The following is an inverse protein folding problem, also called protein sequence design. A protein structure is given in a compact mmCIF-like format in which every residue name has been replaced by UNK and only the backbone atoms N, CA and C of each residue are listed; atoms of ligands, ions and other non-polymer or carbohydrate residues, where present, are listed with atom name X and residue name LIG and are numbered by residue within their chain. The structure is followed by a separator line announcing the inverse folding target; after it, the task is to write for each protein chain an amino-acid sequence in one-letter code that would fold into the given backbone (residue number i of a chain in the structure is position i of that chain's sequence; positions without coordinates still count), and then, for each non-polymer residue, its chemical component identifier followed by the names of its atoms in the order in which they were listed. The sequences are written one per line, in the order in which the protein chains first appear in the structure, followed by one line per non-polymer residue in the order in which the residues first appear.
data_IF_263423286799
#
_entry.id   IF_263423286799
#
_cell.length_a   1.000
_cell.length_b   1.000
_cell.length_c   1.000
_cell.angle_alpha   90.00
_cell.angle_beta   90.00
_cell.angle_gamma   90.00
#
_symmetry.space_group_name_H-M   'P 1'
#
loop_
_entity.id
_entity.type
_entity.pdbx_description
1 polymer ?
#
# COMPACT_ATOMS: atom_id res chain seq x y z
N UNK A 1 -20.00 -9.33 6.84
CA UNK A 1 -19.36 -9.01 5.17
C UNK A 1 -18.04 -9.09 5.20
N UNK A 2 -17.52 -9.96 4.51
CA UNK A 2 -16.11 -10.79 4.97
C UNK A 2 -14.95 -10.60 3.82
N UNK A 3 -13.66 -10.03 3.87
CA UNK A 3 -12.66 -10.36 2.98
C UNK A 3 -12.59 -12.05 3.13
N UNK A 4 -12.23 -12.90 1.85
CA UNK A 4 -12.36 -13.84 2.22
C UNK A 4 -10.85 -14.02 2.47
N UNK A 5 -10.64 -14.80 3.35
CA UNK A 5 -8.85 -15.00 4.11
C UNK A 5 -8.66 -16.05 3.31
N UNK A 6 -8.22 -15.81 2.22
CA UNK A 6 -7.05 -16.67 1.40
C UNK A 6 -5.96 -16.63 2.20
N UNK A 7 -5.51 -17.25 3.64
CA UNK A 7 -4.30 -17.03 4.04
C UNK A 7 -3.36 -17.69 3.63
N UNK A 8 -1.93 -17.00 2.98
CA UNK A 8 -0.71 -17.52 2.46
C UNK A 8 0.29 -16.91 2.75
N UNK A 9 1.09 -17.75 3.21
CA UNK A 9 2.22 -17.56 4.50
C UNK A 9 3.52 -17.41 3.28
N UNK A 10 3.95 -16.59 3.22
CA UNK A 10 5.32 -16.21 2.29
C UNK A 10 6.26 -15.76 2.61
N UNK A 11 7.50 -15.86 3.02
CA UNK A 11 8.65 -15.57 3.71
C UNK A 11 8.96 -14.75 3.04
N UNK A 12 9.50 -13.15 2.71
CA UNK A 12 10.33 -12.30 1.82
C UNK A 12 11.42 -11.47 2.36
N UNK A 13 12.66 -11.33 1.66
CA UNK A 13 13.47 -10.95 1.75
C UNK A 13 14.01 -9.47 1.73
N UNK A 14 13.91 -8.71 2.34
CA UNK A 14 13.91 -6.97 2.04
C UNK A 14 15.28 -6.43 2.92
N UNK A 15 15.86 -5.94 1.84
CA UNK A 15 17.34 -5.36 2.34
C UNK A 15 16.63 -3.54 1.97
N UNK A 16 17.49 -3.32 3.38
CA UNK A 16 17.60 -1.97 4.19
C UNK A 16 19.00 -1.56 4.63
N UNK A 17 20.06 -0.80 3.76
CA UNK A 17 21.06 -0.28 4.42
C UNK A 17 20.49 0.90 5.45
N UNK A 18 21.17 1.02 6.18
CA UNK A 18 21.46 2.32 7.33
C UNK A 18 22.74 2.88 6.98
N UNK A 19 22.84 4.29 6.31
CA UNK A 19 24.03 4.90 6.99
C UNK A 19 24.24 6.27 7.01
N UNK A 20 24.20 6.27 8.15
CA UNK A 20 24.42 7.91 8.81
C UNK A 20 25.76 8.74 7.83
N UNK A 21 25.66 10.26 7.36
CA UNK A 21 26.56 10.80 7.00
C UNK A 21 26.20 11.49 5.76
N UNK A 22 26.36 12.82 5.83
CA UNK A 22 26.68 13.74 4.17
C UNK A 22 27.97 13.69 3.49
N UNK A 23 27.55 13.56 2.25
CA UNK A 23 27.96 14.89 1.33
C UNK A 23 27.19 15.00 -0.17
N UNK A 24 27.58 16.16 -0.58
CA UNK A 24 26.89 16.23 -2.04
C UNK A 24 27.77 14.80 -3.44
N UNK A 25 26.97 14.25 -3.61
CA UNK A 25 26.97 14.02 -5.46
C UNK A 25 26.16 12.94 -5.95
N UNK A 26 24.56 13.36 -6.47
CA UNK A 26 24.26 12.51 -7.56
C UNK A 26 24.41 11.24 -7.58
N UNK A 27 24.05 10.14 -7.25
CA UNK A 27 23.03 8.76 -8.03
C UNK A 27 21.80 8.09 -7.27
N UNK A 28 20.73 7.79 -7.56
CA UNK A 28 19.87 7.33 -7.08
C UNK A 28 19.78 6.30 -6.03
N UNK A 29 20.05 6.41 -4.81
CA UNK A 29 19.87 5.32 -3.62
C UNK A 29 19.67 3.83 -4.02
N UNK A 30 20.50 3.62 -4.60
CA UNK A 30 20.54 1.81 -4.64
C UNK A 30 20.50 1.30 -3.16
N UNK A 31 20.06 0.94 -2.55
CA UNK A 31 20.19 0.46 -0.99
C UNK A 31 20.07 -0.78 -1.17
N UNK A 32 21.21 -1.35 -0.97
CA UNK A 32 21.57 -2.98 -0.54
C UNK A 32 22.30 -3.20 1.30
N UNK A 33 21.21 -3.56 1.63
CA UNK A 33 21.82 -4.24 3.34
C UNK A 33 20.89 -5.45 3.84
N UNK A 34 21.35 -6.17 3.94
CA UNK A 34 20.97 -7.29 4.89
C UNK A 34 19.40 -8.10 4.86
N UNK A 35 19.51 -8.94 4.77
CA UNK A 35 18.12 -9.90 4.50
C UNK A 35 17.33 -10.38 5.67
N UNK A 36 16.41 -9.46 5.65
CA UNK A 36 15.78 -9.82 6.77
C UNK A 36 14.45 -10.18 6.10
N UNK A 37 14.41 -11.99 7.05
CA UNK A 37 12.91 -12.83 6.68
C UNK A 37 11.86 -12.21 7.28
N UNK A 38 10.99 -11.77 6.49
CA UNK A 38 9.89 -11.24 6.94
C UNK A 38 8.55 -12.18 5.92
N UNK A 39 7.63 -12.44 7.32
CA UNK A 39 6.17 -13.56 6.51
C UNK A 39 5.94 -11.88 6.06
N UNK A 40 4.88 -12.31 4.94
CA UNK A 40 4.07 -11.88 4.14
C UNK A 40 2.68 -12.48 4.11
N UNK A 41 1.84 -11.75 4.20
CA UNK A 41 0.02 -12.49 4.71
C UNK A 41 0.21 -10.93 3.09
N UNK A 42 -0.54 -12.60 2.08
CA UNK A 42 -1.23 -11.61 0.93
C UNK A 42 -3.57 -11.75 1.36
N UNK A 43 -3.97 -11.11 0.54
CA UNK A 43 -5.83 -10.66 0.73
C UNK A 43 -6.22 -10.35 -0.01
N UNK A 44 -7.13 -10.93 -0.57
CA UNK A 44 -8.17 -10.24 -1.53
C UNK A 44 -9.54 -9.37 -0.89
N UNK A 45 -9.66 -8.30 -1.23
CA UNK A 45 -10.78 -7.46 -0.75
C UNK A 45 -12.00 -7.47 -1.48
N UNK A 46 -12.59 -8.27 -1.99
CA UNK A 46 -13.28 -8.29 -3.80
C UNK A 46 -14.79 -7.79 -3.10
N UNK A 47 -14.91 -7.51 -1.80
CA UNK A 47 -16.51 -6.76 -1.90
C UNK A 47 -16.26 -5.44 -0.45
N UNK A 48 -15.14 -5.15 0.10
CA UNK A 48 -15.19 -4.21 1.27
C UNK A 48 -15.09 -2.47 0.68
N UNK A 49 -16.26 -2.34 0.61
CA UNK A 49 -16.57 -0.51 0.33
C UNK A 49 -16.64 0.37 2.12
N UNK A 50 -15.87 1.05 1.63
CA UNK A 50 -15.84 1.63 2.81
C UNK A 50 -16.23 3.04 2.60
N UNK A 51 -17.61 3.51 3.50
CA UNK A 51 -17.58 4.94 3.43
C UNK A 51 -17.42 5.94 4.28
N UNK A 52 -17.25 7.48 3.98
CA UNK A 52 -17.22 8.55 5.67
C UNK A 52 -18.47 8.13 6.66
N UNK A 53 -17.94 8.11 7.92
CA UNK A 53 -19.05 7.26 8.74
C UNK A 53 -18.83 8.17 10.06
N UNK A 54 -17.62 8.75 10.63
CA UNK A 54 -17.03 9.42 11.47
C UNK A 54 -17.87 10.76 11.58
N UNK A 55 -18.07 10.99 12.62
CA UNK A 55 -18.55 12.42 12.76
C UNK A 55 -17.19 13.16 13.33
N UNK A 56 -16.50 13.12 14.45
CA UNK A 56 -15.39 13.13 15.04
C UNK A 56 -14.55 12.33 14.95
N UNK A 57 -13.26 13.13 15.58
CA UNK A 57 -12.07 12.52 15.71
C UNK A 57 -12.18 11.50 16.56
N UNK A 58 -12.33 11.71 17.91
CA UNK A 58 -13.00 11.30 19.04
C UNK A 58 -13.41 9.68 18.44
N UNK A 59 -14.35 9.43 17.90
CA UNK A 59 -15.00 7.98 17.16
C UNK A 59 -14.15 7.00 16.76
N UNK A 60 -12.67 8.03 15.95
CA UNK A 60 -12.00 6.74 15.11
C UNK A 60 -11.17 6.42 16.24
N UNK A 61 -11.06 5.25 16.39
CA UNK A 61 -10.29 4.05 17.33
C UNK A 61 -9.02 3.61 16.30
N UNK A 62 -9.44 2.93 15.26
CA UNK A 62 -8.19 2.85 14.29
C UNK A 62 -7.98 1.67 14.69
N UNK A 63 -8.50 0.62 15.05
CA UNK A 63 -7.68 -0.64 15.72
C UNK A 63 -7.95 -2.08 14.44
N UNK A 64 -8.33 -1.08 13.37
CA UNK A 64 -7.84 -2.03 12.19
C UNK A 64 -8.15 -1.18 11.03
N UNK A 65 -7.48 -1.76 9.76
CA UNK A 65 -7.11 -1.15 8.59
C UNK A 65 -8.26 -0.16 7.61
N UNK A 66 -9.31 -0.63 8.14
CA UNK A 66 -10.81 -0.30 7.59
C UNK A 66 -11.45 0.51 8.11
N UNK A 67 -11.27 0.43 9.57
CA UNK A 67 -11.19 1.60 10.31
C UNK A 67 -10.75 2.93 9.93
N UNK A 68 -9.22 2.84 9.83
CA UNK A 68 -8.32 3.39 9.66
C UNK A 68 -8.43 4.21 8.54
N UNK A 69 -9.08 3.79 7.30
CA UNK A 69 -9.39 4.00 6.22
C UNK A 69 -10.87 5.04 6.18
N UNK A 70 -11.66 3.96 7.20
CA UNK A 70 -13.15 5.35 7.51
C UNK A 70 -12.62 6.94 8.19
N UNK A 71 -11.61 6.60 9.23
CA UNK A 71 -11.15 8.11 9.63
C UNK A 71 -10.42 8.38 8.88
N UNK A 72 -10.16 7.85 7.86
CA UNK A 72 -9.18 9.29 6.94
C UNK A 72 -9.91 10.07 5.72
N UNK A 73 -11.32 9.29 5.58
CA UNK A 73 -12.57 9.56 4.60
C UNK A 73 -13.19 10.35 5.26
N UNK A 74 -12.96 10.20 6.39
CA UNK A 74 -14.23 11.29 7.46
C UNK A 74 -13.54 12.56 8.13
N UNK A 75 -12.02 12.95 7.73
CA UNK A 75 -11.29 13.92 8.02
C UNK A 75 -11.47 15.31 7.67
N UNK A 76 -11.96 16.22 8.62
CA UNK A 76 -12.05 17.45 8.01
C UNK A 76 -11.70 18.36 8.94
N UNK A 77 -10.33 18.10 9.09
CA UNK A 77 -9.70 19.06 9.92
C UNK A 77 -8.33 18.41 9.84
N UNK A 78 -7.47 19.67 10.04
CA UNK A 78 -5.77 19.29 9.93
C UNK A 78 -5.30 18.44 11.37
N UNK A 79 -6.02 18.63 12.29
CA UNK A 79 -5.71 17.78 13.56
C UNK A 79 -6.36 16.30 13.52
N UNK A 80 -7.41 16.05 12.48
CA UNK A 80 -7.74 14.96 12.42
C UNK A 80 -6.65 14.03 10.96
N UNK A 81 -6.13 14.60 10.23
CA UNK A 81 -4.96 13.79 9.77
C UNK A 81 -3.64 14.04 10.00
N UNK A 82 -3.20 14.44 11.21
CA UNK A 82 -2.11 14.29 11.64
C UNK A 82 -2.96 13.43 13.05
N UNK A 83 -3.41 12.82 13.21
CA UNK A 83 -4.11 11.78 14.03
C UNK A 83 -3.97 10.89 13.31
N UNK A 84 -4.53 10.58 12.32
CA UNK A 84 -4.22 9.17 11.34
C UNK A 84 -3.05 9.32 10.57
N UNK A 85 -1.95 10.13 10.76
CA UNK A 85 -0.35 10.10 10.34
C UNK A 85 0.06 9.48 10.68
N UNK A 86 1.34 8.72 11.35
CA UNK A 86 2.23 8.39 12.12
C UNK A 86 3.40 9.49 12.08
N UNK A 87 3.44 9.74 12.81
CA UNK A 87 4.77 11.04 13.44
C UNK A 87 3.65 12.02 13.12
N UNK A 88 2.34 12.23 13.38
CA UNK A 88 1.49 13.69 13.77
C UNK A 88 1.94 14.45 12.73
N UNK A 89 2.05 15.73 12.97
CA UNK A 89 2.16 17.18 12.51
C UNK A 89 3.30 17.44 11.81
N UNK A 90 4.01 16.54 12.00
CA UNK A 90 5.74 16.47 11.48
C UNK A 90 5.70 15.73 10.28
N UNK A 91 5.11 14.71 9.95
CA UNK A 91 4.83 14.03 9.00
C UNK A 91 3.98 14.00 8.21
N UNK A 92 2.58 14.38 8.77
CA UNK A 92 1.44 14.74 7.91
C UNK A 92 1.47 16.25 6.38
N UNK A 93 1.19 15.85 5.28
CA UNK A 93 0.91 16.76 4.55
C UNK A 93 -0.08 18.23 4.56
N UNK A 94 0.34 18.96 4.83
CA UNK A 94 -0.48 20.09 5.10
C UNK A 94 -1.49 20.59 4.36
N UNK A 95 -2.95 20.20 4.36
CA UNK A 95 -3.84 21.01 3.64
C UNK A 95 -4.46 22.45 3.86
N UNK A 96 -4.98 23.15 3.15
CA UNK A 96 -5.70 24.42 3.16
C UNK A 96 -7.10 24.11 3.47
N UNK A 97 -7.54 25.14 3.82
CA UNK A 97 -8.86 25.34 4.62
C UNK A 97 -10.31 24.74 3.21
N UNK A 98 -9.77 25.42 2.03
CA UNK A 98 -10.59 25.34 1.13
C UNK A 98 -10.45 23.56 0.73
N UNK A 99 -9.48 22.89 0.51
CA UNK A 99 -9.44 21.26 0.63
C UNK A 99 -11.01 21.05 1.95
N UNK A 100 -10.68 20.96 3.14
CA UNK A 100 -11.35 20.84 3.67
C UNK A 100 -13.11 20.91 3.81
N UNK A 101 -13.27 22.67 3.32
CA UNK A 101 -14.53 22.78 2.69
C UNK A 101 -15.11 21.77 1.51
N UNK A 102 -14.05 21.52 0.62
CA UNK A 102 -14.44 20.41 -0.48
C UNK A 102 -15.20 19.63 0.40
N UNK A 103 -14.16 18.64 1.25
CA UNK A 103 -14.30 17.57 1.54
C UNK A 103 -15.90 17.58 2.29
N UNK A 104 -16.03 18.67 3.08
CA UNK A 104 -17.20 18.99 3.65
C UNK A 104 -18.64 18.69 2.72
N UNK A 105 -18.48 18.99 1.65
CA UNK A 105 -19.25 19.30 0.38
C UNK A 105 -19.41 17.71 -0.16
N UNK A 106 -18.70 16.78 0.15
CA UNK A 106 -18.92 15.68 -0.80
C UNK A 106 -20.30 14.68 -0.16
N UNK A 107 -20.78 14.31 -1.56
CA UNK A 107 -21.65 13.47 -1.00
C UNK A 107 -21.62 11.56 -0.47
N UNK A 108 -21.42 11.90 0.88
CA UNK A 108 -20.86 10.29 1.73
C UNK A 108 -21.31 9.20 1.14
N UNK A 109 -22.43 8.92 0.64
CA UNK A 109 -23.48 8.18 0.01
C UNK A 109 -22.59 7.56 -1.69
N UNK A 110 -22.65 8.40 -2.40
CA UNK A 110 -21.77 8.52 -3.76
C UNK A 110 -20.25 8.39 -3.42
N UNK A 111 -19.38 8.96 -2.79
CA UNK A 111 -18.23 8.56 -2.69
C UNK A 111 -17.48 7.93 -1.44
N UNK A 112 -16.88 6.68 -2.02
CA UNK A 112 -16.35 5.51 -1.55
C UNK A 112 -14.99 5.02 -1.91
N UNK A 113 -14.28 4.06 -1.11
CA UNK A 113 -13.00 3.14 -1.19
C UNK A 113 -13.76 2.02 -1.00
N UNK A 114 -13.24 1.58 -2.27
CA UNK A 114 -13.30 -0.12 -2.24
C UNK A 114 -11.96 -0.39 -2.42
N UNK A 115 -12.04 -1.42 -1.14
CA UNK A 115 -10.51 -2.14 -1.22
C UNK A 115 -10.31 -3.10 -2.50
N UNK A 116 -8.90 -3.18 -2.86
CA UNK A 116 -9.16 -4.25 -4.15
C UNK A 116 -7.82 -6.04 -3.30
N UNK A 117 -7.07 -5.04 -2.38
CA UNK A 117 -6.29 -6.26 -2.01
C UNK A 117 -4.73 -5.83 -1.02
N UNK A 118 -4.50 -6.73 -0.05
CA UNK A 118 -3.58 -6.22 1.16
C UNK A 118 -2.28 -6.79 1.27
N UNK A 119 -0.98 -6.60 1.43
CA UNK A 119 0.06 -7.33 1.78
C UNK A 119 0.48 -6.84 3.00
N UNK A 120 0.02 -8.16 4.03
CA UNK A 120 0.18 -7.23 5.49
C UNK A 120 1.76 -8.36 5.96
N UNK A 121 2.82 -7.25 6.57
CA UNK A 121 4.24 -7.92 6.79
C UNK A 121 5.13 -7.09 8.03
N UNK A 122 5.84 -7.80 8.14
CA UNK A 122 6.23 -7.09 9.83
C UNK A 122 7.88 -6.38 9.34
N UNK A 123 7.53 -5.24 8.84
CA UNK A 123 8.88 -4.67 8.87
C UNK A 123 9.79 -3.94 10.37
N UNK A 124 11.08 -4.63 10.51
CA UNK A 124 11.77 -3.95 11.90
C UNK A 124 11.05 -3.93 12.73
N UNK A 125 9.91 -5.60 13.24
CA UNK A 125 9.12 -5.47 13.83
C UNK A 125 8.09 -5.27 14.23
N UNK A 126 7.41 -4.34 12.95
CA UNK A 126 6.22 -3.18 13.54
C UNK A 126 5.59 -3.76 12.52
N UNK A 127 4.22 -3.90 12.73
CA UNK A 127 3.37 -4.79 11.89
C UNK A 127 3.25 -3.91 10.71
N UNK A 128 3.59 -3.81 9.66
CA UNK A 128 2.84 -3.05 8.23
C UNK A 128 1.88 -3.47 7.45
N UNK A 129 1.11 -2.77 6.75
CA UNK A 129 0.52 -3.38 5.79
C UNK A 129 0.41 -2.31 4.44
N UNK A 130 0.36 -2.83 3.38
CA UNK A 130 0.22 -1.89 1.87
C UNK A 130 -1.26 -2.39 1.39
N UNK A 131 -2.22 -1.32 1.09
CA UNK A 131 -3.28 -1.98 0.57
C UNK A 131 -3.50 -1.17 -0.58
N UNK A 132 -3.90 -1.76 -1.86
CA UNK A 132 -4.58 -1.30 -3.04
C UNK A 132 -6.15 -1.05 -2.86
N UNK A 133 -6.72 0.23 -3.67
CA UNK A 133 -7.99 0.89 -3.33
C UNK A 133 -8.08 1.68 -4.75
N UNK A 134 -9.66 1.43 -4.41
CA UNK A 134 -10.15 2.67 -5.58
C UNK A 134 -10.92 3.39 -4.84
N UNK A 135 -10.75 4.64 -5.73
CA UNK A 135 -11.46 5.86 -5.21
C UNK A 135 -12.74 6.05 -5.63
N UNK A 136 -13.96 6.15 -5.68
CA UNK A 136 -15.10 6.35 -6.41
C UNK A 136 -15.76 7.78 -5.67
N UNK A 137 -15.54 8.81 -7.04
CA UNK A 137 -16.49 9.86 -6.33
C UNK A 137 -17.26 10.64 -7.72
N UNK A 138 -17.80 11.26 -7.17
CA UNK A 138 -19.77 11.63 -8.30
C UNK A 138 -18.68 12.15 -9.47
N UNK A 139 -19.42 11.88 -10.37
CA UNK A 139 -18.97 11.96 -11.88
C UNK A 139 -17.19 12.03 -12.64
N UNK A 140 -16.85 11.30 -11.66
CA UNK A 140 -15.38 11.28 -11.89
C UNK A 140 -14.46 9.68 -12.02
N UNK A 141 -13.93 9.26 -12.87
CA UNK A 141 -13.31 7.62 -12.95
C UNK A 141 -13.00 7.71 -11.90
N UNK A 142 -12.76 6.20 -11.45
CA UNK A 142 -12.53 5.61 -10.13
C UNK A 142 -10.56 5.84 -10.25
N UNK A 143 -10.23 6.39 -9.12
CA UNK A 143 -8.55 6.52 -9.25
C UNK A 143 -7.85 5.59 -8.41
N UNK A 144 -6.88 5.08 -8.84
CA UNK A 144 -6.28 3.99 -8.37
C UNK A 144 -5.58 4.57 -7.23
N UNK A 145 -5.83 4.08 -6.10
CA UNK A 145 -4.65 4.60 -4.96
C UNK A 145 -4.06 3.61 -3.84
N UNK A 146 -2.82 3.54 -3.19
CA UNK A 146 -2.17 2.66 -2.37
C UNK A 146 -1.56 3.64 -0.94
N UNK A 147 -2.09 3.03 0.12
CA UNK A 147 -1.36 3.50 1.49
C UNK A 147 -0.71 2.06 1.85
N UNK A 148 0.42 2.95 3.19
CA UNK A 148 1.08 2.07 3.63
C UNK A 148 0.49 2.35 5.02
N UNK A 149 0.52 1.71 5.47
CA UNK A 149 -0.12 1.21 7.16
C UNK A 149 1.15 0.77 8.23
N UNK A 150 1.15 1.42 9.28
CA UNK A 150 1.84 0.74 10.23
C UNK A 150 1.42 0.43 11.94
N UNK A 151 1.56 -0.17 12.32
CA UNK A 151 0.43 -0.39 13.89
C UNK A 151 1.49 -0.31 14.82
N UNK A 152 1.05 0.49 15.82
CA UNK A 152 1.74 0.95 17.02
C UNK A 152 0.89 0.61 18.10
N UNK A 153 1.26 0.11 19.16
CA UNK A 153 0.39 -0.49 20.17
C UNK A 153 -1.04 -1.74 19.51
N UNK A 154 -2.17 -0.69 20.07
CA UNK A 154 -3.90 -1.33 19.43
C UNK A 154 -4.00 -0.72 18.22
N UNK A 155 -3.06 0.55 17.62
CA UNK A 155 -3.80 1.47 16.62
C UNK A 155 -2.67 1.63 15.28
N UNK A 156 -3.80 1.75 14.61
CA UNK A 156 -2.93 1.84 12.81
C UNK A 156 -3.14 3.09 12.45
N UNK A 157 -1.86 3.39 11.59
CA UNK A 157 -1.24 5.16 11.52
C UNK A 157 -1.24 4.77 10.08
N UNK A 158 -1.41 6.25 8.67
CA UNK A 158 -1.35 5.93 7.62
C UNK A 158 0.64 6.54 7.99
N UNK A 159 1.35 6.14 6.92
CA UNK A 159 2.73 6.05 6.86
C UNK A 159 3.00 6.49 5.29
N UNK A 160 4.13 7.18 4.91
CA UNK A 160 5.18 7.15 4.03
C UNK A 160 6.80 6.51 4.06
N UNK A 161 6.62 5.09 3.79
CA UNK A 161 8.57 5.18 4.02
C UNK A 161 8.81 4.92 3.04
N UNK A 162 10.28 5.57 2.57
CA UNK A 162 10.89 5.15 1.78
C UNK A 162 11.21 3.66 1.12
N UNK A 163 11.37 3.06 2.08
CA UNK A 163 11.19 1.89 2.04
C UNK A 163 10.33 0.50 1.51
N UNK A 164 9.27 1.13 1.91
CA UNK A 164 8.38 0.67 0.87
C UNK A 164 7.78 1.43 -0.33
N UNK A 165 8.40 2.34 -0.56
CA UNK A 165 7.51 3.32 -1.35
C UNK A 165 7.15 2.28 -3.22
N UNK A 166 8.51 1.47 -3.29
CA UNK A 166 8.68 0.80 -4.64
C UNK A 166 7.71 -0.69 -4.09
N UNK A 167 7.86 -1.20 -3.55
CA UNK A 167 6.63 -2.27 -3.19
C UNK A 167 5.24 -1.80 -2.86
N UNK A 168 5.26 -0.52 -2.60
CA UNK A 168 3.86 -0.31 -2.51
C UNK A 168 3.05 0.70 -4.29
N UNK A 169 4.00 0.58 -4.93
CA UNK A 169 3.81 0.93 -6.17
C UNK A 169 3.61 -0.32 -6.89
N UNK A 170 4.54 -1.40 -6.86
CA UNK A 170 3.97 -2.93 -7.00
C UNK A 170 2.46 -3.03 -6.81
N UNK A 171 2.31 -2.98 -5.51
CA UNK A 171 1.09 -3.32 -5.22
C UNK A 171 -0.62 -2.68 -5.73
N UNK A 172 0.15 -1.15 -5.50
CA UNK A 172 -0.79 -0.56 -6.65
C UNK A 172 -0.98 -0.68 -8.29
N UNK A 173 -0.08 -1.21 -8.74
CA UNK A 173 -0.31 -1.43 -9.88
C UNK A 173 -0.36 -3.19 -10.20
N UNK A 174 -0.08 -4.06 -9.71
CA UNK A 174 -0.54 -5.19 -10.45
C UNK A 174 -1.91 -5.72 -9.77
N UNK A 175 -2.47 -6.53 -10.42
CA UNK A 175 -3.63 -7.66 -10.58
C UNK A 175 -3.82 -8.19 -8.97
N UNK A 176 -5.00 -8.60 -8.35
CA UNK A 176 -5.03 -9.64 -7.37
C UNK A 176 -4.21 -11.09 -7.88
N UNK A 177 -4.75 -11.14 -8.96
CA UNK A 177 -4.44 -12.34 -9.68
C UNK A 177 -2.64 -12.68 -9.76
N UNK A 178 -2.00 -11.46 -10.12
CA UNK A 178 -1.04 -11.43 -10.26
C UNK A 178 -0.10 -11.95 -9.04
N UNK A 179 -0.70 -11.50 -7.74
CA UNK A 179 -0.29 -11.76 -6.58
C UNK A 179 -0.26 -12.75 -6.07
N UNK A 180 -1.73 -13.33 -6.32
CA UNK A 180 -2.21 -14.61 -6.09
C UNK A 180 -1.68 -15.65 -6.87
N UNK A 181 -0.91 -15.40 -7.79
CA UNK A 181 0.24 -16.21 -8.64
C UNK A 181 1.31 -16.29 -8.12
N UNK A 182 1.96 -15.60 -7.66
CA UNK A 182 2.87 -15.05 -6.74
C UNK A 182 3.11 -16.05 -5.61
N UNK A 183 1.78 -16.18 -5.22
CA UNK A 183 1.78 -16.97 -3.69
C UNK A 183 0.99 -18.26 -3.73
N UNK A 184 0.51 -18.61 -4.87
CA UNK A 184 -0.29 -19.75 -4.79
C UNK A 184 0.51 -20.67 -5.65
N UNK A 185 1.30 -20.16 -6.52
CA UNK A 185 1.82 -20.90 -7.89
C UNK A 185 3.49 -20.74 -7.73
N UNK A 186 4.37 -21.89 -7.35
CA UNK A 186 5.31 -21.57 -7.39
C UNK A 186 6.07 -21.66 -8.50
N UNK A 187 5.55 -22.52 -9.59
CA UNK A 187 5.64 -22.88 -11.29
C UNK A 187 5.28 -21.91 -11.65
N UNK A 188 4.79 -20.75 -11.63
CA UNK A 188 4.55 -19.52 -12.06
C UNK A 188 5.96 -18.82 -12.62
N UNK A 189 5.73 -17.95 -14.22
CA UNK A 189 6.69 -17.07 -14.55
C UNK A 189 7.36 -16.46 -13.60
N UNK A 190 6.74 -15.44 -12.93
CA UNK A 190 7.01 -14.52 -11.88
C UNK A 190 7.73 -15.43 -10.71
N UNK A 191 6.99 -16.33 -10.29
CA UNK A 191 7.33 -17.31 -8.49
C UNK A 191 8.84 -17.47 -9.10
N UNK A 192 8.90 -18.51 -10.49
CA UNK A 192 10.07 -18.78 -10.68
C UNK A 192 11.46 -17.32 -11.11
N UNK A 193 10.80 -16.37 -10.84
CA UNK A 193 11.57 -15.47 -11.16
C UNK A 193 12.32 -14.81 -9.87
N UNK A 194 11.71 -14.44 -9.01
CA UNK A 194 11.60 -14.02 -8.25
C UNK A 194 11.55 -14.70 -6.56
N UNK A 195 11.31 -15.58 -6.64
CA UNK A 195 11.19 -17.10 -5.49
C UNK A 195 12.90 -17.44 -4.92
N UNK A 196 13.64 -17.56 -4.05
CA UNK A 196 14.75 -18.40 -3.17
C UNK A 196 14.26 -19.00 -2.18
N UNK A 197 14.43 -20.11 -2.28
CA UNK A 197 14.85 -21.32 -0.93
C UNK A 197 12.88 -20.77 -0.64
N UNK A 198 11.78 -21.21 -1.11
CA UNK A 198 10.51 -20.70 -0.85
C UNK A 198 10.17 -19.40 -0.38
N UNK A 199 10.97 -18.46 -0.54
CA UNK A 199 10.71 -17.03 -0.20
C UNK A 199 10.49 -16.21 -1.33
N UNK A 200 9.77 -15.12 -1.50
CA UNK A 200 9.91 -13.88 -2.29
C UNK A 200 10.68 -12.96 -2.12
N UNK A 201 11.57 -13.06 -2.67
CA UNK A 201 12.81 -11.78 -2.69
C UNK A 201 12.27 -10.25 -3.65
N UNK A 202 12.07 -9.63 -2.65
CA UNK A 202 11.73 -7.78 -3.00
C UNK A 202 12.63 -7.66 -4.24
N UNK A 203 13.99 -7.48 -3.67
CA UNK A 203 14.60 -7.10 -5.32
C UNK A 203 14.81 -7.68 -6.25
N UNK A 204 14.18 -8.60 -6.24
CA UNK A 204 14.30 -9.26 -8.01
C UNK A 204 12.53 -9.41 -8.23
N UNK A 205 11.42 -9.26 -7.58
CA UNK A 205 10.39 -8.61 -7.64
C UNK A 205 10.39 -7.13 -8.30
N UNK A 206 11.23 -5.96 -7.81
CA UNK A 206 11.37 -4.92 -8.11
C UNK A 206 12.31 -4.80 -9.40
N UNK A 207 13.43 -5.74 -9.59
CA UNK A 207 13.68 -5.66 -10.69
C UNK A 207 12.88 -6.73 -11.79
N UNK A 208 12.51 -7.62 -11.84
CA UNK A 208 11.49 -8.04 -12.73
C UNK A 208 10.32 -6.94 -13.32
N UNK A 209 9.79 -5.95 -12.00
CA UNK A 209 8.83 -5.16 -12.73
C UNK A 209 9.22 -4.00 -13.39
N UNK A 210 10.67 -3.36 -13.05
CA UNK A 210 11.05 -2.42 -13.78
C UNK A 210 11.97 -2.60 -15.19
N UNK A 211 12.02 -4.34 -15.53
CA UNK A 211 12.49 -4.36 -16.63
C UNK A 211 11.38 -4.80 -17.84
N UNK A 212 10.44 -4.33 -17.33
CA UNK A 212 8.90 -4.34 -18.49
C UNK A 212 8.89 -2.97 -18.93
N UNK A 213 9.91 -1.75 -18.27
CA UNK A 213 9.35 -0.46 -18.43
C UNK A 213 10.39 0.05 -19.77
N UNK A 214 11.62 -0.80 -19.44
CA UNK A 214 13.33 -0.53 -19.78
C UNK A 214 14.10 -1.37 -20.15
N UNK A 215 14.83 -1.53 -21.20
CA UNK A 215 14.81 -0.05 -22.19
C UNK A 215 13.94 -0.27 -23.06
N UNK A 216 13.32 -1.60 -23.07
CA UNK A 216 11.72 -1.20 -23.80
C UNK A 216 10.70 -1.52 -23.50
N UNK A 217 9.62 -1.05 -23.79
CA UNK A 217 8.25 -1.76 -22.88
C UNK A 217 7.86 -2.63 -23.48
N UNK A 218 7.67 -3.30 -22.57
CA UNK A 218 7.27 -4.91 -22.86
C UNK A 218 5.76 -4.60 -22.88
N UNK A 219 5.09 -4.92 -23.67
CA UNK A 219 3.27 -4.71 -23.43
C UNK A 219 2.80 -5.89 -23.21
N UNK A 220 3.50 -6.61 -23.44
CA UNK A 220 2.62 -8.03 -23.07
C UNK A 220 2.51 -8.19 -21.83
N UNK A 221 3.87 -8.08 -21.08
CA UNK A 221 3.87 -8.33 -19.61
C UNK A 221 2.74 -7.65 -18.71
N UNK A 222 3.02 -6.26 -19.59
CA UNK A 222 2.51 -5.35 -18.76
C UNK A 222 0.83 -5.39 -18.34
N UNK A 223 0.21 -5.85 -19.86
CA UNK A 223 -0.92 -6.36 -20.21
C UNK A 223 -1.24 -7.53 -19.53
N UNK A 224 -0.84 -8.81 -19.34
CA UNK A 224 -0.61 -9.91 -18.77
C UNK A 224 -0.92 -9.68 -17.23
N UNK A 225 -0.04 -8.56 -16.08
CA UNK A 225 0.45 -8.68 -14.87
C UNK A 225 0.00 -7.43 -14.35
N UNK A 226 -0.60 -6.55 -15.19
CA UNK A 226 -0.93 -4.32 -14.66
C UNK A 226 -2.12 -4.56 -14.70
N UNK A 227 -2.67 -3.99 -13.16
CA UNK A 227 -4.03 -3.75 -13.74
C UNK A 227 -3.93 -2.72 -14.44
N UNK A 228 -4.99 -2.85 -15.81
CA UNK A 228 -5.17 -1.51 -16.60
C UNK A 228 -6.13 -0.46 -15.89
N UNK A 229 -6.61 -0.73 -14.79
CA UNK A 229 -7.52 0.70 -14.14
C UNK A 229 -6.55 1.51 -13.25
N UNK A 230 -5.30 0.75 -13.30
CA UNK A 230 -4.50 1.90 -12.55
C UNK A 230 -3.51 3.03 -13.27
N UNK A 231 -4.42 2.96 -14.85
CA UNK A 231 -3.81 4.50 -15.23
C UNK A 231 -4.40 5.43 -15.27
#
# INVERSE_FOLDING_TARGET
MKCKKILIIANMIISTLSYAQENNQTYPNIIMGKEQNIEIKFTICDSTMIKKAYSSINEAKNNTIEELFTSILSANSQDWIDYNTLGGSQKSVKKTKDYFATIGKMDKDENYIKLIHKLEFKLNGTLTAITKFFLYQVNQRPISGVYVFQKKGNRWYQTSNNTTSTLAIIVMRFKSETFKEIFDNPYSYLSRKIVDNDRVNIAKLEKEFFSWYSPEKNKEKIDLYIDSKTW
#
